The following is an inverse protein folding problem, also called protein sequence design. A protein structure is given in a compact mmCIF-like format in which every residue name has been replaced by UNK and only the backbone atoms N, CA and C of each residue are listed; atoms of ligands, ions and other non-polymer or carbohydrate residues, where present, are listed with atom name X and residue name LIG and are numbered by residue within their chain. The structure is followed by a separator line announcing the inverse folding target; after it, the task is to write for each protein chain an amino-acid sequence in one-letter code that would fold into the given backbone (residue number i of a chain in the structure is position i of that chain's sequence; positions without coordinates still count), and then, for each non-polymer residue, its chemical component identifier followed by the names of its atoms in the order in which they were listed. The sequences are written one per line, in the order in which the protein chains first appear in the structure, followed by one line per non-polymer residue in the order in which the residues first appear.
data_IF_231316884192
#
_entry.id   IF_231316884192
#
_cell.length_a   1.000
_cell.length_b   1.000
_cell.length_c   1.000
_cell.angle_alpha   90.00
_cell.angle_beta   90.00
_cell.angle_gamma   90.00
#
_symmetry.space_group_name_H-M   'P 1'
#
loop_
_entity.id
_entity.type
_entity.pdbx_description
1 polymer ?
#
# COMPACT_ATOMS: atom_id res chain seq x y z
N UNK A 1 108.58 26.35 47.66
CA UNK A 1 108.67 26.06 46.21
C UNK A 1 107.27 26.67 45.92
N UNK A 2 107.79 27.32 44.42
CA UNK A 2 106.56 28.32 43.98
C UNK A 2 105.61 27.51 43.20
N UNK A 3 104.44 27.85 43.53
CA UNK A 3 102.78 27.90 42.96
C UNK A 3 102.69 29.00 41.62
N UNK A 4 102.58 28.84 40.63
CA UNK A 4 101.96 29.44 39.60
C UNK A 4 101.24 28.28 38.79
N UNK A 5 100.31 29.12 38.74
CA UNK A 5 99.17 28.22 37.96
C UNK A 5 98.10 28.87 37.40
N UNK A 6 97.60 29.56 36.38
CA UNK A 6 96.78 29.75 35.25
C UNK A 6 95.34 30.23 35.90
N UNK A 7 94.64 31.22 35.14
CA UNK A 7 93.78 31.98 34.80
C UNK A 7 93.02 31.40 33.89
N UNK A 8 91.58 30.29 34.15
CA UNK A 8 90.27 30.01 32.91
C UNK A 8 89.79 30.94 32.95
N UNK A 9 89.68 31.59 31.54
CA UNK A 9 88.91 32.66 30.85
C UNK A 9 87.99 31.95 30.49
N UNK A 10 86.88 31.91 31.40
CA UNK A 10 85.03 31.39 30.95
C UNK A 10 84.31 31.99 29.81
N UNK A 11 84.38 31.34 29.02
CA UNK A 11 83.10 32.05 27.97
C UNK A 11 81.82 31.48 28.20
N UNK A 12 80.73 32.54 28.48
CA UNK A 12 79.30 32.39 28.84
C UNK A 12 78.98 32.43 27.26
N UNK A 13 77.89 31.46 27.18
CA UNK A 13 77.33 31.30 25.91
C UNK A 13 76.29 32.17 26.12
N UNK A 14 76.04 33.22 25.42
CA UNK A 14 74.72 34.26 25.47
C UNK A 14 73.30 33.79 24.84
N UNK A 15 72.55 33.40 25.77
CA UNK A 15 71.26 32.67 24.90
C UNK A 15 70.32 34.02 24.41
N UNK A 16 70.34 34.18 23.29
CA UNK A 16 69.06 35.21 22.90
C UNK A 16 67.68 34.45 22.78
N UNK A 17 67.06 34.95 24.18
CA UNK A 17 65.46 34.95 24.01
C UNK A 17 65.34 35.72 22.98
N UNK A 18 64.68 34.95 22.00
CA UNK A 18 63.62 35.34 20.94
C UNK A 18 62.13 35.88 21.78
N UNK A 19 61.32 36.87 21.68
CA UNK A 19 60.68 37.66 22.07
C UNK A 19 59.38 37.19 21.59
N UNK A 20 58.45 35.90 22.19
CA UNK A 20 57.92 35.25 21.43
C UNK A 20 56.37 36.27 21.57
N UNK A 21 56.28 37.68 21.87
CA UNK A 21 55.15 38.37 22.08
C UNK A 21 53.96 38.41 21.28
N UNK A 22 54.30 38.01 19.83
CA UNK A 22 52.85 37.82 18.90
C UNK A 22 52.52 36.51 18.49
N UNK A 23 53.08 35.26 19.27
CA UNK A 23 52.91 33.36 18.89
C UNK A 23 51.81 33.74 19.97
N UNK A 24 51.12 33.90 21.22
CA UNK A 24 50.70 33.41 22.35
C UNK A 24 49.12 34.08 21.71
N UNK A 25 49.27 35.17 21.34
CA UNK A 25 47.43 36.24 20.48
C UNK A 25 47.68 35.02 19.14
N UNK A 26 48.18 34.20 18.46
CA UNK A 26 47.63 33.74 17.33
C UNK A 26 47.09 32.62 17.88
N UNK A 27 48.04 31.98 19.05
CA UNK A 27 47.38 30.20 19.93
C UNK A 27 45.99 30.77 20.51
N UNK A 28 45.62 32.04 21.19
CA UNK A 28 44.62 32.49 21.73
C UNK A 28 43.10 32.61 20.36
N UNK A 29 43.87 32.74 19.22
CA UNK A 29 42.61 32.50 18.28
C UNK A 29 42.15 31.76 17.62
N UNK A 30 43.32 31.10 17.40
CA UNK A 30 43.35 29.96 17.11
C UNK A 30 42.22 28.50 17.90
N UNK A 31 42.85 28.72 19.20
CA UNK A 31 41.76 28.55 20.08
C UNK A 31 40.49 28.78 19.98
N UNK A 32 39.99 29.68 20.24
CA UNK A 32 38.66 30.34 19.89
C UNK A 32 37.95 30.30 18.85
N UNK A 33 38.56 29.88 17.55
CA UNK A 33 37.70 29.72 16.19
C UNK A 33 37.64 28.29 16.38
N UNK A 34 38.70 27.06 17.07
CA UNK A 34 38.13 26.08 17.27
C UNK A 34 37.04 25.51 18.27
N UNK A 35 36.72 26.66 18.96
CA UNK A 35 35.98 26.18 20.07
C UNK A 35 34.74 26.62 19.72
N UNK A 36 34.64 27.97 18.52
CA UNK A 36 33.57 28.38 17.87
C UNK A 36 32.78 27.20 17.09
N UNK A 37 33.95 26.78 15.87
CA UNK A 37 33.54 26.09 15.21
C UNK A 37 33.09 24.70 15.84
N UNK A 38 33.58 24.07 16.68
CA UNK A 38 32.90 23.13 17.42
C UNK A 38 31.74 23.03 18.12
N UNK A 39 31.71 24.32 18.70
CA UNK A 39 29.77 24.48 19.62
C UNK A 39 28.86 24.77 18.24
N UNK A 40 29.63 25.39 16.95
CA UNK A 40 28.65 25.34 15.71
C UNK A 40 27.60 24.35 15.51
N UNK A 41 29.10 23.53 15.32
CA UNK A 41 28.62 22.19 14.78
C UNK A 41 28.25 21.16 15.79
N UNK A 42 28.19 21.40 16.59
CA UNK A 42 27.32 20.86 18.01
C UNK A 42 25.78 20.64 17.80
N UNK A 43 25.57 22.46 17.57
CA UNK A 43 24.52 23.17 17.64
C UNK A 43 23.54 22.73 16.63
N UNK A 44 24.52 22.98 15.18
CA UNK A 44 23.58 22.44 14.28
C UNK A 44 23.07 21.02 14.21
N UNK A 45 24.07 20.05 14.56
CA UNK A 45 23.26 18.68 14.59
C UNK A 45 22.08 18.33 15.61
N UNK A 46 22.30 19.37 16.92
CA UNK A 46 20.99 19.47 17.68
C UNK A 46 19.63 19.51 17.22
N UNK A 47 19.90 21.16 16.66
CA UNK A 47 19.02 21.66 15.79
C UNK A 47 18.66 20.46 14.65
N UNK A 48 19.47 19.27 13.69
CA UNK A 48 18.91 19.19 12.76
C UNK A 48 18.03 17.67 13.66
N UNK A 49 18.72 17.63 14.45
CA UNK A 49 18.04 16.10 14.94
C UNK A 49 16.49 16.57 15.58
N UNK A 50 16.44 17.32 16.36
CA UNK A 50 15.05 18.09 16.84
C UNK A 50 14.21 18.50 15.73
N UNK A 51 14.46 18.90 14.31
CA UNK A 51 13.86 18.96 13.40
C UNK A 51 13.18 17.78 12.79
N UNK A 52 14.22 16.63 12.68
CA UNK A 52 13.83 15.69 11.80
C UNK A 52 12.83 15.09 13.15
N UNK A 53 12.92 14.93 14.26
CA UNK A 53 11.86 14.60 14.98
C UNK A 53 10.25 14.97 15.39
N UNK A 54 10.62 16.65 15.29
CA UNK A 54 9.29 17.22 14.82
C UNK A 54 8.62 17.10 13.59
N UNK A 55 9.51 16.76 12.40
CA UNK A 55 8.83 16.03 11.56
C UNK A 55 8.26 14.82 11.38
N UNK A 56 8.72 13.99 12.05
CA UNK A 56 8.53 12.41 12.36
C UNK A 56 7.23 12.65 12.64
N UNK A 57 6.87 13.52 13.81
CA UNK A 57 5.85 13.78 15.15
C UNK A 57 4.61 14.12 13.75
N UNK A 58 4.93 15.11 13.24
CA UNK A 58 3.86 15.52 12.71
C UNK A 58 3.37 15.24 11.44
N UNK A 59 4.44 14.37 11.09
CA UNK A 59 3.88 13.04 9.83
C UNK A 59 3.18 11.79 10.42
N UNK A 60 3.53 11.68 11.68
CA UNK A 60 2.64 10.47 12.29
C UNK A 60 0.78 10.77 12.30
N UNK A 61 0.91 12.34 13.06
CA UNK A 61 -0.32 12.86 13.22
C UNK A 61 -1.12 13.07 12.26
N UNK A 62 -0.41 13.45 10.91
CA UNK A 62 -1.29 13.60 9.62
C UNK A 62 -1.75 12.14 9.02
N UNK A 63 -0.65 11.54 9.25
CA UNK A 63 -1.55 10.19 9.06
C UNK A 63 -1.98 9.17 9.60
N UNK A 64 -2.62 9.46 11.12
CA UNK A 64 -3.58 9.19 11.75
C UNK A 64 -4.46 9.89 11.20
N UNK A 65 -4.62 10.92 11.20
CA UNK A 65 -5.54 11.76 10.82
C UNK A 65 -6.15 11.56 9.79
N UNK A 66 -5.35 11.34 8.44
CA UNK A 66 -5.87 10.10 7.09
C UNK A 66 -6.47 8.63 7.40
N UNK A 67 -5.79 8.27 8.09
CA UNK A 67 -6.71 7.10 8.46
C UNK A 67 -7.91 6.77 9.32
N UNK A 68 -7.84 7.51 10.09
CA UNK A 68 -9.21 7.75 10.87
C UNK A 68 -10.48 8.71 10.12
N UNK A 69 -9.82 9.62 9.08
CA UNK A 69 -11.32 9.75 7.82
C UNK A 69 -11.21 9.13 7.16
N UNK A 70 -10.20 7.90 6.75
CA UNK A 70 -10.54 7.18 5.99
C UNK A 70 -12.15 6.16 6.60
N UNK A 71 -11.78 5.73 7.55
CA UNK A 71 -11.95 4.87 8.66
C UNK A 71 -13.59 5.08 8.96
N UNK A 72 -13.65 6.50 9.40
CA UNK A 72 -14.74 7.41 9.89
C UNK A 72 -15.98 6.84 8.29
N UNK A 73 -15.50 7.20 7.21
CA UNK A 73 -16.50 6.99 6.02
C UNK A 73 -16.36 5.33 5.89
N UNK A 74 -15.96 4.91 5.76
CA UNK A 74 -16.09 3.44 6.24
C UNK A 74 -16.65 2.52 6.55
N UNK A 75 -16.96 3.21 7.77
CA UNK A 75 -17.84 2.85 8.68
C UNK A 75 -19.62 3.19 8.43
N UNK A 76 -19.82 4.28 7.59
CA UNK A 76 -21.02 4.67 7.37
C UNK A 76 -21.79 3.42 6.81
N UNK A 77 -22.79 3.70 6.27
CA UNK A 77 -24.04 2.80 5.37
C UNK A 77 -23.82 2.91 3.92
N UNK A 78 -23.55 1.89 3.19
CA UNK A 78 -23.82 2.19 1.89
C UNK A 78 -24.72 3.23 0.99
N UNK A 79 -25.59 3.40 1.62
CA UNK A 79 -26.15 4.54 1.25
C UNK A 79 -25.75 5.66 1.12
N UNK A 80 -25.11 6.02 2.71
CA UNK A 80 -24.37 7.50 2.95
C UNK A 80 -23.32 7.74 2.27
N UNK A 81 -22.60 6.37 2.12
CA UNK A 81 -21.19 6.59 0.99
C UNK A 81 -21.63 6.92 -0.14
N UNK A 82 -22.85 5.89 -0.71
CA UNK A 82 -23.25 6.74 -2.45
C UNK A 82 -23.62 7.89 -2.48
N UNK A 83 -23.85 8.78 -1.50
CA UNK A 83 -24.68 10.19 -1.64
C UNK A 83 -23.10 10.96 -1.58
N UNK A 84 -22.34 10.55 -0.82
CA UNK A 84 -21.06 11.05 -0.83
C UNK A 84 -19.90 11.33 -2.45
N UNK A 85 -20.18 10.26 -2.99
CA UNK A 85 -20.11 10.53 -4.76
C UNK A 85 -20.17 11.45 -5.48
N UNK A 86 -19.08 12.27 -5.56
CA UNK A 86 -18.76 13.46 -6.53
C UNK A 86 -19.22 14.27 -5.70
N UNK A 87 -19.13 14.54 -4.45
CA UNK A 87 -19.76 15.66 -3.17
C UNK A 87 -18.12 16.29 -3.24
N UNK A 88 -18.11 17.37 -2.95
CA UNK A 88 -16.70 17.71 -2.65
C UNK A 88 -16.19 17.33 -1.16
N UNK A 89 -15.19 17.54 -0.92
CA UNK A 89 -13.98 17.00 0.36
C UNK A 89 -14.43 17.08 1.93
N UNK A 90 -14.57 16.50 2.64
CA UNK A 90 -15.71 16.48 3.28
C UNK A 90 -14.69 16.71 4.80
N UNK A 91 -14.54 17.54 5.49
CA UNK A 91 -13.67 17.90 6.41
C UNK A 91 -13.76 17.18 7.48
N UNK A 92 -13.19 16.24 8.22
CA UNK A 92 -13.24 15.63 9.35
C UNK A 92 -11.91 15.91 10.32
N UNK A 93 -12.67 16.70 11.54
CA UNK A 93 -11.89 17.65 12.57
C UNK A 93 -11.78 17.03 14.04
N UNK A 94 -10.45 16.03 14.29
CA UNK A 94 -9.97 15.51 15.05
C UNK A 94 -9.84 16.49 15.90
N UNK A 95 -9.99 16.38 17.31
CA UNK A 95 -9.74 17.32 18.87
C UNK A 95 -8.50 17.39 18.98
N UNK A 96 -7.48 18.08 19.69
CA UNK A 96 -6.16 18.24 19.94
C UNK A 96 -6.20 18.21 21.58
N UNK A 97 -5.08 17.31 21.56
CA UNK A 97 -4.92 16.97 22.93
C UNK A 97 -4.40 17.78 23.92
N UNK A 98 -5.16 17.86 25.41
CA UNK A 98 -4.38 18.84 26.19
C UNK A 98 -3.78 19.82 26.20
N UNK A 99 -3.50 21.05 25.87
CA UNK A 99 -1.95 21.83 25.69
C UNK A 99 -1.85 21.82 24.34
N UNK A 100 -2.34 21.04 23.94
CA UNK A 100 -2.24 21.49 22.13
C UNK A 100 -2.96 22.22 21.35
N UNK A 101 -1.88 22.77 20.27
CA UNK A 101 -3.37 24.43 19.67
C UNK A 101 -3.20 23.04 17.68
N UNK A 102 -2.40 22.87 17.82
CA UNK A 102 -2.16 22.40 17.06
C UNK A 102 -3.55 20.83 16.39
N UNK A 103 -4.42 21.42 15.29
CA UNK A 103 -5.71 20.44 15.17
C UNK A 103 -5.51 19.78 14.19
N UNK A 104 -5.39 18.50 14.23
CA UNK A 104 -5.55 17.51 12.62
C UNK A 104 -6.96 17.31 12.23
N UNK A 105 -6.65 17.90 11.03
CA UNK A 105 -7.97 17.38 9.52
C UNK A 105 -7.78 16.54 8.73
N UNK A 106 -8.87 15.82 8.51
CA UNK A 106 -8.90 14.65 7.34
C UNK A 106 -9.67 15.47 6.08
N UNK A 107 -9.56 15.66 5.09
CA UNK A 107 -10.11 15.53 3.98
C UNK A 107 -10.19 14.48 3.30
N UNK A 108 -11.77 14.05 3.14
CA UNK A 108 -11.94 12.69 2.37
C UNK A 108 -12.85 12.82 1.04
N UNK A 109 -12.50 12.01 0.05
CA UNK A 109 -13.56 12.42 -1.42
C UNK A 109 -13.94 10.75 -1.51
N UNK A 110 -14.62 10.68 -2.03
CA UNK A 110 -15.46 9.51 -2.68
C UNK A 110 -15.73 9.39 -3.96
N UNK A 111 -15.34 8.63 -4.52
CA UNK A 111 -15.43 8.15 -5.90
C UNK A 111 -16.07 6.40 -6.09
N UNK A 112 -16.60 6.94 -6.96
CA UNK A 112 -17.14 5.07 -7.63
C UNK A 112 -15.63 4.78 -8.32
N UNK A 113 -15.92 3.36 -7.47
CA UNK A 113 -14.66 2.25 -8.05
C UNK A 113 -15.34 1.29 -9.18
N UNK A 114 -14.79 1.87 -10.59
CA UNK A 114 -14.93 0.78 -11.51
C UNK A 114 -13.80 1.25 -12.65
N UNK A 115 -13.70 0.38 -13.74
CA UNK A 115 -12.60 0.17 -14.54
C UNK A 115 -11.92 1.29 -15.47
N UNK A 116 -12.98 2.29 -15.83
CA UNK A 116 -13.45 3.88 -16.12
C UNK A 116 -12.60 4.59 -15.24
N UNK A 117 -13.04 4.72 -13.96
CA UNK A 117 -12.70 5.88 -13.00
C UNK A 117 -11.12 5.53 -12.63
N UNK A 118 -10.76 4.45 -13.00
CA UNK A 118 -9.49 3.59 -12.28
C UNK A 118 -8.71 4.02 -13.89
N UNK A 119 -8.91 4.07 -14.72
CA UNK A 119 -7.71 4.69 -15.67
C UNK A 119 -7.53 3.14 -16.20
N UNK A 120 -7.65 1.80 -15.83
CA UNK A 120 -7.27 0.87 -15.39
C UNK A 120 -7.80 0.11 -17.49
N UNK A 121 -6.98 -0.68 -17.63
CA UNK A 121 -7.16 -1.98 -18.83
C UNK A 121 -7.91 -2.89 -18.78
N UNK A 122 -8.39 -3.89 -17.14
CA UNK A 122 -8.97 -4.16 -16.78
C UNK A 122 -9.12 -3.97 -14.74
N UNK A 123 -10.32 -4.86 -14.34
CA UNK A 123 -10.41 -4.66 -12.87
C UNK A 123 -9.61 -5.50 -12.20
N UNK A 124 -8.55 -4.97 -11.30
CA UNK A 124 -7.71 -6.13 -10.59
C UNK A 124 -8.68 -6.88 -9.21
N UNK A 125 -7.78 -8.08 -9.14
CA UNK A 125 -8.56 -8.58 -7.84
C UNK A 125 -7.39 -9.46 -7.50
N UNK A 126 -7.03 -9.54 -6.00
CA UNK A 126 -6.56 -10.62 -5.54
C UNK A 126 -7.30 -11.02 -4.64
N UNK A 127 -7.39 -13.01 -5.01
CA UNK A 127 -7.79 -13.57 -4.19
C UNK A 127 -7.00 -14.89 -3.74
N UNK A 128 -6.92 -14.90 -2.17
CA UNK A 128 -6.15 -15.71 -1.47
C UNK A 128 -7.01 -17.64 -1.91
N UNK A 129 -5.90 -18.26 -1.71
CA UNK A 129 -6.61 -19.91 -1.90
C UNK A 129 -7.57 -20.27 -1.30
N UNK A 130 -8.38 -20.98 -2.03
CA UNK A 130 -9.67 -21.35 -0.96
C UNK A 130 -10.69 -19.89 -0.94
N UNK A 131 -10.66 -18.77 -1.05
CA UNK A 131 -11.35 -17.56 -1.22
C UNK A 131 -12.31 -17.00 -2.47
N UNK A 132 -13.09 -16.36 -2.07
CA UNK A 132 -14.21 -16.33 -3.00
C UNK A 132 -14.38 -14.81 -2.99
N UNK A 133 -14.25 -13.99 -4.18
CA UNK A 133 -14.54 -12.85 -4.28
C UNK A 133 -15.60 -13.10 -5.95
N UNK A 134 -15.95 -11.57 -5.60
CA UNK A 134 -17.52 -11.16 -6.81
C UNK A 134 -17.25 -10.27 -7.65
N UNK A 135 -17.91 -10.24 -8.79
CA UNK A 135 -17.10 -9.46 -9.81
C UNK A 135 -19.07 -8.95 -10.52
N UNK A 136 -19.55 -8.08 -9.98
CA UNK A 136 -20.78 -7.16 -10.63
C UNK A 136 -21.27 -7.44 -11.82
N UNK A 137 -21.83 -7.58 -12.90
CA UNK A 137 -22.04 -8.17 -14.25
C UNK A 137 -23.05 -6.42 -14.28
N UNK A 138 -23.51 -6.43 -15.61
CA UNK A 138 -24.45 -6.07 -16.30
C UNK A 138 -24.93 -6.45 -17.53
N UNK A 139 -24.78 -7.51 -17.43
CA UNK A 139 -24.71 -7.62 -19.12
C UNK A 139 -23.61 -8.00 -19.61
N UNK A 140 -23.15 -8.34 -20.62
CA UNK A 140 -22.09 -8.22 -21.74
C UNK A 140 -21.17 -9.63 -21.18
N UNK A 141 -20.25 -9.61 -22.09
CA UNK A 141 -19.03 -10.80 -21.86
C UNK A 141 -17.73 -10.03 -21.40
N UNK A 142 -17.27 -11.07 -20.52
CA UNK A 142 -15.84 -10.57 -19.77
C UNK A 142 -14.70 -12.13 -20.00
N UNK A 143 -13.72 -11.63 -20.13
CA UNK A 143 -12.37 -12.28 -20.21
C UNK A 143 -12.25 -12.74 -19.16
N UNK A 144 -11.80 -13.49 -18.26
CA UNK A 144 -10.89 -13.50 -16.74
C UNK A 144 -9.50 -14.40 -16.98
N UNK A 145 -8.58 -13.18 -16.57
CA UNK A 145 -6.90 -13.51 -16.34
C UNK A 145 -6.13 -13.76 -15.20
N UNK A 146 -6.23 -14.64 -15.36
CA UNK A 146 -5.18 -15.04 -13.67
C UNK A 146 -3.70 -15.17 -13.84
N UNK A 147 -3.03 -15.48 -12.57
CA UNK A 147 -2.02 -15.97 -12.94
C UNK A 147 -1.61 -15.79 -11.47
N UNK A 148 -0.42 -17.41 -10.85
CA UNK A 148 -0.46 -17.39 -9.25
C UNK A 148 0.24 -16.41 -8.99
N UNK A 149 0.33 -15.98 -7.30
CA UNK A 149 1.16 -14.96 -6.78
C UNK A 149 2.48 -15.46 -6.19
N UNK A 150 2.91 -17.19 -6.47
CA UNK A 150 3.80 -17.73 -6.44
C UNK A 150 4.45 -18.66 -7.79
N UNK A 151 5.19 -18.34 -7.64
CA UNK A 151 6.09 -18.88 -9.30
C UNK A 151 6.41 -19.93 -9.30
N UNK A 152 6.47 -21.24 -7.79
CA UNK A 152 6.38 -22.11 -7.41
C UNK A 152 4.73 -22.96 -7.57
N UNK A 153 4.17 -22.15 -7.75
CA UNK A 153 2.66 -22.80 -7.65
C UNK A 153 1.47 -23.24 -9.09
N UNK A 154 1.01 -23.36 -9.52
CA UNK A 154 0.12 -23.07 -10.12
C UNK A 154 -1.49 -23.52 -9.53
N UNK A 155 -1.97 -22.16 -9.97
CA UNK A 155 -3.53 -21.70 -9.77
C UNK A 155 -4.52 -21.76 -10.73
N UNK A 156 -6.08 -23.15 -10.29
CA UNK A 156 -6.94 -23.27 -10.90
C UNK A 156 -7.75 -22.10 -10.50
N UNK A 157 -9.05 -22.23 -11.38
CA UNK A 157 -10.48 -21.47 -10.98
C UNK A 157 -11.19 -22.52 -11.21
N UNK A 158 -12.45 -21.68 -10.01
CA UNK A 158 -13.79 -21.73 -9.76
C UNK A 158 -14.44 -20.61 -10.34
N UNK A 159 -15.44 -21.06 -10.78
CA UNK A 159 -16.40 -19.75 -11.38
C UNK A 159 -18.15 -19.92 -11.31
N UNK A 160 -18.91 -18.86 -10.63
CA UNK A 160 -20.13 -19.50 -10.37
C UNK A 160 -20.76 -18.00 -11.37
N UNK A 161 -21.08 -17.81 -12.51
CA UNK A 161 -22.06 -16.88 -12.71
C UNK A 161 -23.75 -16.90 -12.63
N UNK A 162 -24.40 -15.69 -12.30
CA UNK A 162 -25.83 -15.79 -11.97
C UNK A 162 -26.80 -14.54 -12.71
N UNK A 163 -27.67 -14.50 -12.92
CA UNK A 163 -28.20 -13.60 -13.11
C UNK A 163 -29.82 -13.55 -11.98
N UNK A 164 -30.48 -12.01 -12.14
CA UNK A 164 -31.54 -11.82 -11.31
C UNK A 164 -32.75 -13.16 -11.29
N UNK A 165 -32.59 -13.60 -12.31
CA UNK A 165 -33.88 -14.81 -12.51
C UNK A 165 -33.05 -16.56 -11.81
N UNK A 166 -32.15 -16.53 -11.29
CA UNK A 166 -31.51 -17.40 -10.59
C UNK A 166 -30.83 -18.57 -11.60
N UNK A 167 -30.95 -18.27 -12.42
CA UNK A 167 -30.02 -19.07 -13.73
C UNK A 167 -28.63 -18.84 -13.65
N UNK A 168 -27.80 -20.29 -13.23
CA UNK A 168 -26.78 -19.90 -13.13
C UNK A 168 -25.73 -20.86 -13.85
N UNK A 169 -24.63 -20.43 -14.12
CA UNK A 169 -23.74 -21.34 -14.99
C UNK A 169 -22.43 -21.54 -14.43
N UNK A 170 -21.66 -22.81 -13.95
CA UNK A 170 -20.43 -23.21 -13.22
C UNK A 170 -19.72 -23.93 -13.92
N UNK A 171 -18.23 -23.44 -13.47
CA UNK A 171 -17.50 -24.40 -14.74
C UNK A 171 -16.31 -24.32 -13.54
N UNK A 172 -15.21 -25.10 -13.95
CA UNK A 172 -13.93 -25.34 -13.16
C UNK A 172 -13.22 -25.23 -14.17
N UNK A 173 -11.71 -24.12 -14.20
CA UNK A 173 -10.78 -24.04 -15.27
C UNK A 173 -9.61 -23.99 -14.37
N UNK A 174 -9.04 -24.83 -15.29
CA UNK A 174 -7.26 -25.30 -15.12
C UNK A 174 -6.32 -24.61 -15.67
N UNK A 175 -5.13 -24.22 -14.98
CA UNK A 175 -4.13 -23.84 -15.93
C UNK A 175 -3.40 -24.49 -16.82
N UNK A 176 -3.04 -23.49 -18.05
CA UNK A 176 -2.54 -24.32 -19.10
C UNK A 176 -0.89 -24.99 -18.72
N UNK A 177 0.05 -24.94 -17.83
CA UNK A 177 1.09 -25.08 -17.83
C UNK A 177 0.80 -25.71 -16.55
N UNK A 178 0.33 -27.57 -16.09
CA UNK A 178 0.59 -28.04 -14.82
C UNK A 178 1.28 -28.72 -14.96
N UNK A 179 2.53 -28.96 -13.67
CA UNK A 179 3.34 -29.76 -13.59
C UNK A 179 3.23 -30.47 -12.05
N UNK A 180 2.64 -32.02 -12.48
CA UNK A 180 2.84 -32.68 -11.28
C UNK A 180 1.37 -33.03 -10.30
N UNK A 181 0.52 -32.58 -11.14
CA UNK A 181 -0.94 -33.37 -10.95
C UNK A 181 -1.06 -34.41 -11.55
N UNK A 182 -2.33 -35.39 -11.16
CA UNK A 182 -2.79 -36.55 -11.94
C UNK A 182 -3.12 -35.98 -13.33
N UNK A 183 -3.14 -36.09 -14.14
CA UNK A 183 -3.63 -35.86 -15.89
C UNK A 183 -5.07 -36.69 -15.39
N UNK A 184 -6.34 -36.04 -15.80
CA UNK A 184 -7.71 -36.53 -15.23
C UNK A 184 -8.48 -35.82 -14.68
N UNK A 185 -8.20 -34.61 -13.71
CA UNK A 185 -9.46 -33.82 -13.83
C UNK A 185 -10.71 -33.50 -14.88
N UNK A 186 -10.22 -33.56 -16.02
CA UNK A 186 -11.13 -33.18 -17.46
C UNK A 186 -11.49 -34.22 -17.98
N UNK A 187 -10.93 -35.80 -17.77
CA UNK A 187 -11.59 -37.23 -18.34
C UNK A 187 -12.55 -37.81 -17.80
N UNK A 188 -13.23 -36.63 -16.83
CA UNK A 188 -15.07 -37.56 -15.93
C UNK A 188 -15.44 -36.60 -15.01
N UNK A 189 -15.07 -34.74 -15.14
CA UNK A 189 -15.62 -34.08 -14.61
C UNK A 189 -15.25 -32.38 -15.59
N UNK A 190 -16.45 -31.56 -14.90
CA UNK A 190 -16.96 -30.31 -14.95
C UNK A 190 -15.59 -29.30 -15.05
N UNK A 191 -14.27 -29.66 -15.43
CA UNK A 191 -12.82 -28.60 -15.41
C UNK A 191 -12.25 -28.69 -17.05
N UNK A 192 -12.20 -27.26 -17.73
CA UNK A 192 -12.29 -26.92 -19.05
C UNK A 192 -10.33 -26.36 -18.66
N UNK A 193 -9.82 -26.30 -20.19
CA UNK A 193 -8.10 -25.84 -19.84
C UNK A 193 -8.85 -24.07 -20.35
N UNK A 194 -7.78 -23.50 -19.15
CA UNK A 194 -7.43 -22.22 -19.87
C UNK A 194 -7.05 -22.22 -21.19
N UNK A 195 -7.44 -21.03 -21.75
CA UNK A 195 -7.12 -20.43 -23.59
C UNK A 195 -5.88 -20.09 -23.79
N UNK A 196 -4.83 -20.05 -22.69
CA UNK A 196 -3.25 -19.34 -22.57
C UNK A 196 -3.29 -17.90 -21.91
N UNK A 197 -2.17 -17.56 -21.96
CA UNK A 197 -2.00 -16.26 -21.20
C UNK A 197 -2.20 -14.99 -21.74
N UNK A 198 -1.83 -14.13 -21.47
CA UNK A 198 -1.57 -12.60 -21.83
C UNK A 198 -0.67 -11.83 -21.41
N UNK A 199 0.07 -10.61 -21.88
CA UNK A 199 1.26 -9.91 -21.37
C UNK A 199 1.11 -10.02 -19.61
N UNK A 200 0.39 -9.58 -18.44
CA UNK A 200 0.14 -9.48 -17.67
C UNK A 200 -0.20 -10.70 -17.03
N UNK A 201 -0.44 -11.81 -17.58
CA UNK A 201 -1.46 -12.95 -16.89
C UNK A 201 -0.83 -14.61 -17.51
N UNK A 202 -0.87 -15.26 -16.74
CA UNK A 202 -0.43 -16.80 -17.60
C UNK A 202 -1.85 -17.35 -17.91
N UNK A 203 -2.45 -17.11 -17.60
CA UNK A 203 -3.48 -18.23 -17.97
C UNK A 203 -4.89 -16.68 -18.06
N UNK A 204 -5.73 -17.08 -19.30
CA UNK A 204 -7.18 -16.75 -19.36
C UNK A 204 -8.01 -17.36 -19.91
N UNK A 205 -9.69 -17.28 -19.41
CA UNK A 205 -10.56 -17.69 -19.86
C UNK A 205 -11.75 -16.90 -19.88
N UNK A 206 -12.55 -17.62 -20.90
CA UNK A 206 -14.16 -16.50 -21.54
C UNK A 206 -15.04 -17.55 -20.99
N UNK A 207 -15.79 -16.71 -19.73
CA UNK A 207 -16.66 -17.86 -18.98
C UNK A 207 -18.00 -17.81 -19.96
N UNK A 208 -18.71 -18.79 -19.73
CA UNK A 208 -20.25 -19.06 -20.28
C UNK A 208 -20.73 -18.16 -19.63
N UNK A 209 -21.66 -16.79 -19.42
CA UNK A 209 -22.32 -16.64 -18.87
C UNK A 209 -23.69 -17.33 -19.29
N UNK A 210 -24.91 -17.08 -17.88
CA UNK A 210 -26.16 -16.93 -18.21
C UNK A 210 -26.63 -15.39 -18.87
N UNK A 211 -28.05 -15.81 -19.44
CA UNK A 211 -28.27 -14.31 -20.15
C UNK A 211 -28.53 -13.30 -19.09
N UNK A 212 -28.32 -12.16 -19.51
CA UNK A 212 -28.51 -10.92 -18.55
C UNK A 212 -27.62 -11.48 -17.30
N UNK A 213 -26.45 -12.24 -17.42
CA UNK A 213 -25.63 -12.09 -16.10
C UNK A 213 -25.52 -10.78 -15.38
N UNK A 214 -25.65 -10.73 -13.56
CA UNK A 214 -25.47 -10.03 -12.75
C UNK A 214 -24.25 -10.06 -12.21
N UNK A 215 -23.70 -11.27 -11.57
CA UNK A 215 -22.59 -11.35 -11.10
C UNK A 215 -22.11 -12.43 -11.45
N UNK A 216 -20.66 -12.39 -11.10
CA UNK A 216 -19.58 -14.06 -11.12
C UNK A 216 -18.77 -14.02 -9.90
N UNK A 217 -18.75 -14.89 -9.32
CA UNK A 217 -18.10 -15.16 -8.42
C UNK A 217 -17.06 -16.35 -8.55
N UNK A 218 -15.57 -16.02 -8.53
CA UNK A 218 -14.46 -16.57 -8.34
C UNK A 218 -13.74 -17.03 -7.25
N UNK A 219 -13.28 -17.88 -6.99
CA UNK A 219 -12.54 -18.92 -6.43
C UNK A 219 -11.11 -19.44 -7.01
N UNK A 220 -9.90 -18.91 -6.28
CA UNK A 220 -9.12 -19.16 -6.68
C UNK A 220 -8.67 -20.92 -5.86
N UNK A 221 -8.13 -22.00 -6.85
CA UNK A 221 -7.99 -22.87 -6.20
C UNK A 221 -6.14 -23.13 -5.76
N UNK A 222 -5.75 -23.75 -5.24
CA UNK A 222 -4.48 -24.10 -4.90
C UNK A 222 -3.18 -23.66 -4.78
N UNK A 223 -3.69 -22.48 -5.19
CA UNK A 223 -2.96 -20.96 -5.00
C UNK A 223 -3.16 -19.65 -4.54
N UNK A 224 -2.26 -18.41 -3.75
CA UNK A 224 -3.10 -17.72 -3.99
C UNK A 224 -2.99 -17.10 -5.58
N UNK A 225 -3.76 -15.62 -5.83
CA UNK A 225 -3.91 -15.77 -7.32
C UNK A 225 -4.30 -14.23 -7.59
N UNK A 226 -3.42 -13.52 -8.77
CA UNK A 226 -3.85 -12.18 -9.11
C UNK A 226 -5.02 -12.00 -10.37
N UNK A 227 -5.96 -11.72 -10.24
CA UNK A 227 -6.91 -11.47 -11.34
C UNK A 227 -6.99 -10.26 -12.19
N UNK A 228 -7.14 -10.28 -13.67
CA UNK A 228 -7.48 -9.31 -14.29
C UNK A 228 -8.97 -9.65 -14.79
N UNK A 229 -9.74 -9.23 -14.37
CA UNK A 229 -11.79 -9.03 -15.21
C UNK A 229 -11.52 -8.16 -16.65
N UNK A 230 -11.23 -8.16 -17.71
CA UNK A 230 -11.41 -7.98 -19.18
C UNK A 230 -12.67 -7.50 -18.98
N UNK A 231 -13.25 -6.60 -19.79
CA UNK A 231 -14.51 -6.34 -20.81
C UNK A 231 -14.70 -6.82 -21.71
N UNK A 232 -14.95 -7.54 -22.88
CA UNK A 232 -14.87 -8.14 -23.91
C UNK A 232 -16.35 -7.27 -24.46
N UNK A 233 -17.10 -7.14 -24.06
CA UNK A 233 -18.42 -6.64 -24.42
C UNK A 233 -19.79 -6.13 -23.49
N UNK A 234 -20.22 -4.74 -23.61
CA UNK A 234 -20.30 -4.11 -22.40
C UNK A 234 -19.66 -3.28 -21.83
N UNK A 235 -20.10 -3.16 -20.46
CA UNK A 235 -19.46 -2.21 -19.17
C UNK A 235 -19.38 -2.87 -17.91
N UNK A 236 -18.66 -3.14 -17.22
CA UNK A 236 -18.28 -3.33 -15.81
C UNK A 236 -19.66 -2.28 -15.38
N UNK A 237 -20.52 -2.53 -14.32
CA UNK A 237 -20.82 -2.02 -13.35
C UNK A 237 -19.99 -1.38 -12.37
N UNK A 238 -20.98 -0.47 -11.35
CA UNK A 238 -19.40 0.04 -10.01
C UNK A 238 -19.35 -1.28 -9.41
N UNK A 239 -18.19 -1.39 -8.91
CA UNK A 239 -18.07 -2.43 -8.23
C UNK A 239 -18.21 -2.20 -6.24
N UNK A 240 -17.60 -0.98 -5.95
CA UNK A 240 -17.39 -0.45 -4.63
C UNK A 240 -17.03 1.02 -4.91
N UNK A 241 -16.66 1.86 -3.55
CA UNK A 241 -16.69 2.69 -3.61
C UNK A 241 -14.84 2.78 -3.48
N UNK A 242 -13.97 4.14 -3.87
CA UNK A 242 -12.55 4.66 -3.60
C UNK A 242 -12.86 5.40 -3.12
N UNK A 243 -12.55 5.20 -1.63
CA UNK A 243 -11.93 6.47 -0.70
C UNK A 243 -10.61 6.82 -0.48
N UNK A 244 -10.68 8.42 -0.64
CA UNK A 244 -9.15 9.01 -0.63
C UNK A 244 -9.66 10.31 0.39
N UNK A 245 -8.42 9.80 1.78
CA UNK A 245 -8.54 11.16 2.65
C UNK A 245 -7.54 11.46 2.91
N UNK A 246 -7.24 12.76 2.76
CA UNK A 246 -5.97 13.50 2.68
C UNK A 246 -5.69 14.38 4.24
N UNK A 247 -5.15 13.21 5.62
CA UNK A 247 -4.68 14.20 6.62
C UNK A 247 -3.83 15.06 6.82
N UNK A 248 -4.01 16.44 7.43
CA UNK A 248 -3.45 18.01 7.48
C UNK A 248 -3.21 18.56 8.73
N UNK A 249 -2.38 19.08 9.19
CA UNK A 249 -2.19 19.76 10.48
C UNK A 249 -2.42 20.95 10.00
N UNK A 250 -3.29 21.97 11.09
CA UNK A 250 -3.40 23.17 10.96
C UNK A 250 -2.83 23.34 12.47
N UNK A 251 -2.62 24.92 12.10
CA UNK A 251 -2.48 25.96 12.93
C UNK A 251 -0.51 25.30 13.51
N UNK A 252 -0.09 24.56 12.29
CA UNK A 252 1.84 24.29 12.80
C UNK A 252 2.35 25.35 11.84
N UNK A 253 3.39 25.94 12.77
CA UNK A 253 4.55 26.83 12.46
C UNK A 253 4.85 26.58 10.77
N UNK A 254 5.08 27.60 10.31
CA UNK A 254 5.42 27.48 8.74
C UNK A 254 7.20 26.58 8.81
N UNK A 255 6.86 25.77 7.48
CA UNK A 255 7.96 24.55 7.50
C UNK A 255 8.04 23.57 8.31
N UNK A 256 6.42 23.40 8.90
CA UNK A 256 6.12 22.00 9.83
C UNK A 256 4.91 21.63 9.29
N UNK A 257 4.70 22.06 7.95
CA UNK A 257 3.32 21.48 7.51
C UNK A 257 3.35 19.42 6.67
N UNK A 258 2.38 18.96 7.40
CA UNK A 258 2.55 17.58 6.73
C UNK A 258 1.22 17.37 6.12
N UNK A 259 1.42 16.95 5.07
CA UNK A 259 0.07 16.33 4.32
C UNK A 259 0.08 14.94 4.24
N UNK A 260 -0.54 14.12 4.58
CA UNK A 260 -0.67 12.49 3.86
C UNK A 260 -1.54 11.96 3.33
N UNK A 261 -1.68 11.31 2.00
CA UNK A 261 -2.68 10.91 1.21
C UNK A 261 -3.10 9.13 1.62
N UNK A 262 -4.42 8.72 2.32
CA UNK A 262 -4.21 7.24 2.01
C UNK A 262 -5.81 7.13 1.66
N UNK A 263 -5.72 6.24 0.56
CA UNK A 263 -6.77 5.71 -0.48
C UNK A 263 -7.46 4.06 0.09
N UNK A 264 -8.52 4.06 0.49
CA UNK A 264 -8.77 2.77 0.56
C UNK A 264 -9.72 2.15 -0.53
N UNK A 265 -10.16 0.78 -0.56
CA UNK A 265 -11.46 0.45 -1.74
C UNK A 265 -12.24 -0.29 -0.58
N UNK A 266 -13.64 -0.22 -0.34
CA UNK A 266 -14.58 -0.59 0.08
C UNK A 266 -14.95 -0.90 -1.30
N UNK A 267 -14.80 -2.48 -1.46
CA UNK A 267 -16.32 -3.35 -2.41
C UNK A 267 -17.55 -2.90 -2.27
N UNK A 268 -18.42 -3.87 -3.18
CA UNK A 268 -19.76 -3.56 -2.85
C UNK A 268 -20.33 -5.11 -1.67
N UNK A 269 -20.98 -4.89 -0.88
CA UNK A 269 -21.33 -6.28 -0.26
C UNK A 269 -21.45 -7.53 -0.98
N UNK A 270 -20.92 -8.93 -0.84
CA UNK A 270 -21.22 -9.71 -1.79
C UNK A 270 -21.26 -11.06 -0.41
N UNK A 271 -22.52 -11.80 -1.37
CA UNK A 271 -22.23 -13.06 -0.11
C UNK A 271 -21.32 -14.12 0.00
N UNK A 272 -20.49 -14.05 1.20
CA UNK A 272 -19.88 -15.24 1.89
C UNK A 272 -19.69 -16.51 1.05
N UNK A 273 -18.59 -16.90 0.75
CA UNK A 273 -18.22 -18.17 0.25
C UNK A 273 -18.54 -19.27 1.13
N UNK A 274 -18.82 -19.05 2.36
CA UNK A 274 -19.49 -20.49 2.91
C UNK A 274 -20.94 -20.76 2.85
N UNK A 275 -22.11 -19.87 1.92
CA UNK A 275 -23.28 -19.84 1.68
C UNK A 275 -22.98 -20.70 -0.03
N UNK A 276 -21.68 -21.17 -0.46
CA UNK A 276 -21.44 -21.34 -1.20
C UNK A 276 -22.02 -23.09 -1.35
N UNK A 277 -21.75 -23.76 -0.17
CA UNK A 277 -22.29 -25.19 -0.01
C UNK A 277 -23.21 -25.31 -0.66
N UNK A 278 -24.83 -24.77 -0.48
CA UNK A 278 -26.45 -24.73 -1.10
C UNK A 278 -26.12 -24.89 -2.75
N UNK A 279 -25.33 -24.21 -2.97
CA UNK A 279 -25.20 -23.72 -4.56
C UNK A 279 -23.86 -24.69 -5.47
N UNK A 280 -23.55 -25.15 -4.61
CA UNK A 280 -22.20 -26.21 -5.15
C UNK A 280 -22.29 -27.30 -5.05
N UNK A 281 -23.67 -27.44 -3.41
CA UNK A 281 -24.55 -28.96 -4.06
C UNK A 281 -25.25 -29.40 -5.16
N UNK A 282 -24.91 -29.56 -6.20
CA UNK A 282 -26.11 -29.26 -7.13
C UNK A 282 -27.37 -30.89 -6.73
N UNK A 283 -28.29 -30.63 -7.06
CA UNK A 283 -29.64 -31.46 -7.48
C UNK A 283 -28.38 -33.11 -7.08
N UNK A 284 -28.41 -33.23 -6.14
CA UNK A 284 -27.16 -34.48 -6.44
C UNK A 284 -29.08 -35.45 -5.76
N UNK A 285 -29.34 -35.92 -7.09
CA UNK A 285 -30.21 -37.40 -6.17
C UNK A 285 -29.19 -38.17 -5.59
N UNK A 286 -29.32 -38.56 -4.24
CA UNK A 286 -28.64 -39.33 -3.41
C UNK A 286 -28.72 -41.07 -4.62
N UNK A 287 -27.95 -41.01 -5.35
CA UNK A 287 -27.73 -42.69 -5.65
C UNK A 287 -26.70 -43.08 -4.44
N UNK A 288 -27.91 -44.02 -3.40
CA UNK A 288 -27.16 -45.19 -2.86
C UNK A 288 -27.17 -45.98 -3.30
N UNK A 289 -26.01 -46.80 -3.45
CA UNK A 289 -26.03 -47.65 -4.02
C UNK A 289 -24.54 -48.44 -2.93
#
# INVERSE_FOLDING_TARGET
MKLTGAKITRITNKKTRKNENGQALIFVIATMTVALAVGIGVSLRNLASISRTSRTDTAARAQAAAEGGAENVLSRSEEDIAEMVGDPAEDIVFSPVVNDNITAVASVTVENWNIAASGLTYFPLEIKRDQVSEVKLNGGGIKICWSSQSDSAESDIYYIAYNDTGATTRNGVEANSRSGFPDNYSSGGTFVDASGGNANFDNCYTPTLPSSADGIRIRSINADSRFGIYVTSGSLPDQGYKITSIGRLQNVPAGQEAEVKVTVIRSLPFMPGIFDFSIYSGSGGAVLD
#
